data_IF_633576297217
#
_entry.id   IF_633576297217
#
_cell.length_a   1.000
_cell.length_b   1.000
_cell.length_c   1.000
_cell.angle_alpha   90.00
_cell.angle_beta   90.00
_cell.angle_gamma   90.00
#
_symmetry.space_group_name_H-M   'P 1'
#
loop_
_entity.id
_entity.type
_entity.pdbx_description
1 polymer ?
#
# COMPACT_ATOMS: atom_id res chain seq x y z
N UNK A 1 5.94 -3.94 18.40
CA UNK A 1 5.72 -5.20 18.06
C UNK A 1 4.97 -5.94 16.72
N UNK A 2 5.63 -6.40 15.78
CA UNK A 2 5.56 -6.80 14.48
C UNK A 2 4.21 -7.76 14.41
N UNK A 3 3.50 -7.85 14.04
CA UNK A 3 2.04 -8.58 14.74
C UNK A 3 2.51 -10.15 13.51
N UNK A 4 2.26 -11.03 14.22
CA UNK A 4 2.38 -12.43 13.28
C UNK A 4 1.64 -12.55 12.05
N UNK A 5 1.85 -12.23 11.00
CA UNK A 5 1.22 -12.03 9.80
C UNK A 5 1.22 -13.29 8.80
N UNK A 6 0.88 -14.25 8.70
CA UNK A 6 0.68 -15.59 8.27
C UNK A 6 0.83 -15.47 6.41
N UNK A 7 0.01 -14.38 6.12
CA UNK A 7 0.27 -13.79 4.69
C UNK A 7 1.17 -12.58 4.42
N UNK A 8 2.32 -12.74 5.49
CA UNK A 8 3.86 -11.55 5.07
C UNK A 8 4.22 -12.20 3.58
N UNK A 9 5.15 -13.19 3.53
CA UNK A 9 5.69 -13.33 2.36
C UNK A 9 4.56 -13.20 1.23
N UNK A 10 3.49 -13.80 1.32
CA UNK A 10 2.70 -13.72 -0.44
C UNK A 10 2.16 -12.31 -0.55
N UNK A 11 2.12 -11.75 0.99
CA UNK A 11 1.48 -10.30 0.38
C UNK A 11 2.98 -9.01 -0.05
N UNK A 12 4.01 -9.47 0.33
CA UNK A 12 5.27 -9.46 -0.22
C UNK A 12 5.50 -8.54 -1.70
N UNK A 13 5.18 -10.53 -2.06
CA UNK A 13 4.92 -10.48 -3.58
C UNK A 13 4.06 -9.58 -4.15
N UNK A 14 3.01 -9.30 -3.68
CA UNK A 14 2.18 -8.53 -4.63
C UNK A 14 2.18 -7.31 -3.90
N UNK A 15 3.07 -7.06 -3.15
CA UNK A 15 3.40 -5.33 -2.66
C UNK A 15 4.14 -4.51 -3.96
N UNK A 16 3.69 -3.50 -4.32
CA UNK A 16 4.27 -2.51 -5.33
C UNK A 16 4.78 -1.20 -4.46
N UNK A 17 4.77 -1.02 -3.35
CA UNK A 17 4.68 0.05 -2.88
C UNK A 17 6.04 0.50 -3.30
N UNK A 18 6.30 1.67 -3.63
CA UNK A 18 7.47 2.16 -3.96
C UNK A 18 8.64 2.85 -2.95
N UNK A 19 7.78 3.13 -2.04
CA UNK A 19 8.34 3.56 -0.86
C UNK A 19 9.58 2.99 -0.24
N UNK A 20 10.89 3.95 -0.03
CA UNK A 20 11.67 3.10 1.14
C UNK A 20 12.67 3.83 1.82
N UNK A 21 12.53 3.71 2.79
CA UNK A 21 12.00 2.41 4.18
C UNK A 21 10.62 2.20 4.04
N UNK A 22 9.80 1.18 3.99
CA UNK A 22 8.72 1.20 4.74
C UNK A 22 8.30 -0.09 5.25
N UNK A 23 8.09 0.38 6.30
CA UNK A 23 8.79 -1.08 7.66
C UNK A 23 6.83 -1.48 7.56
N UNK A 24 5.67 -1.29 6.46
CA UNK A 24 4.62 -2.12 6.77
C UNK A 24 4.26 -2.42 5.35
N UNK A 25 5.53 -3.10 4.45
CA UNK A 25 5.37 -3.67 3.74
C UNK A 25 5.14 -5.25 3.62
N UNK A 26 4.01 -5.79 2.97
CA UNK A 26 3.70 -7.01 3.29
C UNK A 26 2.33 -7.22 4.81
N UNK A 27 2.51 -6.28 5.85
CA UNK A 27 1.57 -6.10 6.78
C UNK A 27 0.45 -5.56 6.24
N UNK A 28 -0.42 -6.03 5.27
CA UNK A 28 -1.79 -5.29 4.43
C UNK A 28 -2.33 -4.77 5.51
N UNK A 29 -2.80 -5.18 6.60
CA UNK A 29 -3.56 -4.37 7.46
C UNK A 29 -3.16 -3.33 7.74
N UNK A 30 -1.87 -3.20 8.44
CA UNK A 30 -1.07 -2.09 9.22
C UNK A 30 -0.68 -1.20 7.84
N UNK A 31 -1.09 -1.14 6.70
CA UNK A 31 -0.48 -0.22 5.39
C UNK A 31 -2.14 0.06 5.14
N UNK A 32 -3.14 -0.71 5.17
CA UNK A 32 -4.40 -0.01 4.98
C UNK A 32 -4.58 0.99 6.24
N UNK A 33 -4.47 0.44 7.08
CA UNK A 33 -4.93 1.85 8.62
C UNK A 33 -3.81 2.79 8.18
N UNK A 34 -2.88 2.28 8.05
CA UNK A 34 -1.70 3.82 8.03
C UNK A 34 -2.53 4.71 6.82
N UNK A 35 -2.78 4.24 5.61
CA UNK A 35 -2.95 4.98 4.34
C UNK A 35 -4.70 5.40 4.79
N UNK A 36 -5.56 4.56 5.20
CA UNK A 36 -6.61 4.83 5.81
C UNK A 36 -6.83 6.25 6.51
N UNK A 37 -6.32 6.45 7.37
CA UNK A 37 -6.08 7.36 8.25
C UNK A 37 -5.12 8.90 7.67
N UNK A 38 -4.81 8.78 6.55
CA UNK A 38 -4.52 10.04 5.98
C UNK A 38 -5.15 10.17 4.35
N UNK A 39 -6.62 9.62 4.48
CA UNK A 39 -7.23 9.85 3.77
C UNK A 39 -6.77 9.06 2.14
N UNK A 40 -5.61 8.13 2.16
CA UNK A 40 -5.45 7.18 1.09
C UNK A 40 -5.72 5.89 0.47
N UNK A 41 -5.29 5.31 -0.31
CA UNK A 41 -5.27 3.79 -0.27
C UNK A 41 -3.88 3.29 -0.42
N UNK A 42 -3.91 2.16 0.28
CA UNK A 42 -2.38 0.86 -0.30
C UNK A 42 -2.00 1.37 -1.78
N UNK A 43 -0.86 1.24 -2.01
CA UNK A 43 -0.17 1.15 -3.39
C UNK A 43 -0.36 0.02 -3.83
N UNK A 44 -0.88 -1.08 -3.83
CA UNK A 44 -1.51 -1.79 -4.38
C UNK A 44 -2.99 -2.04 -5.05
N UNK A 45 -3.38 -0.90 -4.72
CA UNK A 45 -4.89 -0.23 -5.80
C UNK A 45 -4.46 0.58 -6.61
N UNK A 46 -3.15 0.62 -7.21
CA UNK A 46 -2.68 1.19 -8.36
C UNK A 46 -1.94 0.64 -8.97
N UNK A 47 -1.69 1.05 -10.83
CA UNK A 47 -0.69 0.77 -11.40
C UNK A 47 0.75 0.92 -10.78
N UNK A 48 1.40 0.25 -11.38
CA UNK A 48 2.59 0.30 -10.87
C UNK A 48 3.56 2.44 -11.26
N UNK A 49 2.80 2.68 -12.69
CA UNK A 49 2.77 4.39 -12.96
C UNK A 49 2.43 5.14 -11.97
N UNK A 50 1.13 4.55 -11.61
CA UNK A 50 0.53 5.27 -10.75
C UNK A 50 0.93 5.62 -9.11
N UNK A 51 1.36 4.56 -8.55
CA UNK A 51 2.37 4.56 -7.57
C UNK A 51 3.52 5.13 -7.66
N UNK A 52 4.35 5.43 -8.70
CA UNK A 52 5.27 6.25 -8.87
C UNK A 52 5.24 7.89 -8.97
N UNK A 53 3.93 8.36 -9.16
CA UNK A 53 3.64 9.53 -8.70
C UNK A 53 3.41 9.56 -7.10
N UNK A 54 3.42 8.66 -6.51
CA UNK A 54 2.99 8.96 -4.69
C UNK A 54 1.58 9.43 -4.61
N UNK A 55 0.91 9.79 -5.62
CA UNK A 55 -0.36 10.37 -5.39
C UNK A 55 -1.25 8.98 -5.22
N UNK A 56 -1.65 8.77 -3.66
CA UNK A 56 -2.37 7.54 -3.17
C UNK A 56 -3.82 7.95 -2.48
N UNK A 57 -4.27 8.95 -3.29
CA UNK A 57 -5.68 9.58 -2.87
C UNK A 57 -6.95 9.16 -3.45
N UNK A 58 -7.86 9.04 -3.07
CA UNK A 58 -9.11 8.07 -3.41
C UNK A 58 -9.43 8.54 -4.77
N UNK A 59 -9.27 9.74 -4.95
CA UNK A 59 -9.60 10.71 -5.69
C UNK A 59 -8.57 10.31 -6.84
N UNK A 60 -7.59 9.78 -7.21
CA UNK A 60 -6.16 9.06 -8.01
C UNK A 60 -7.22 7.65 -8.23
N UNK A 61 -7.44 7.11 -7.54
CA UNK A 61 -7.70 5.74 -7.59
C UNK A 61 -9.30 6.09 -8.51
N UNK A 62 -10.18 6.73 -8.22
CA UNK A 62 -11.34 6.91 -8.97
C UNK A 62 -11.02 7.28 -10.40
N UNK A 63 -10.07 8.17 -10.87
CA UNK A 63 -9.60 8.57 -12.26
C UNK A 63 -8.47 7.38 -12.96
N UNK A 64 -8.28 6.17 -12.38
CA UNK A 64 -7.32 5.36 -12.96
C UNK A 64 -7.92 4.05 -12.67
N UNK A 65 -9.70 3.88 -12.75
CA UNK A 65 -10.24 2.73 -12.80
C UNK A 65 -11.54 3.07 -13.98
#
# INVERSE_FOLDING_TARGET
MAQECKNYRSNLEMCNCTYEPCSRKGYCCECLHYHRRNGELPACFFPPEVERTYDRSVARFLKSR
#
